data_IF_125816370490
#
_entry.id   IF_125816370490
#
_cell.length_a   1.000
_cell.length_b   1.000
_cell.length_c   1.000
_cell.angle_alpha   90.00
_cell.angle_beta   90.00
_cell.angle_gamma   90.00
#
_symmetry.space_group_name_H-M   'P 1'
#
loop_
_entity.id
_entity.type
_entity.pdbx_description
1 polymer ?
#
# COMPACT_ATOMS: atom_id res chain seq x y z
N UNK A 1 24.94 -0.73 22.35
CA UNK A 1 23.98 -0.04 22.24
C UNK A 1 22.87 -0.30 23.12
N UNK A 2 22.23 1.01 23.33
CA UNK A 2 21.35 1.19 24.22
C UNK A 2 19.83 0.43 24.46
N UNK A 3 19.47 0.68 25.07
CA UNK A 3 17.74 -0.29 25.36
C UNK A 3 17.29 0.34 24.23
N UNK A 4 17.17 2.31 24.30
CA UNK A 4 16.46 3.28 23.50
C UNK A 4 16.62 2.56 22.04
N UNK A 5 18.14 2.46 21.25
CA UNK A 5 18.40 2.37 20.13
C UNK A 5 17.86 0.97 19.63
N UNK A 6 17.04 0.50 20.59
CA UNK A 6 16.67 -1.03 20.29
C UNK A 6 15.41 -0.23 19.98
N UNK A 7 14.82 -0.06 20.66
CA UNK A 7 13.28 0.53 20.89
C UNK A 7 13.06 1.12 19.73
N UNK A 8 14.02 1.84 19.25
CA UNK A 8 14.16 2.78 18.37
C UNK A 8 13.83 2.16 16.86
N UNK A 9 14.69 0.78 16.38
CA UNK A 9 14.68 0.19 15.47
C UNK A 9 13.55 -0.75 15.45
N UNK A 10 13.16 -1.41 16.62
CA UNK A 10 12.05 -2.04 16.73
C UNK A 10 10.57 -1.38 16.19
N UNK A 11 10.58 0.04 16.20
CA UNK A 11 9.62 0.86 16.03
C UNK A 11 9.66 1.07 14.27
N UNK A 12 10.07 1.38 13.63
CA UNK A 12 11.27 1.18 12.45
C UNK A 12 10.86 -0.12 11.72
N UNK A 13 11.13 -0.87 11.93
CA UNK A 13 10.15 -2.15 11.27
C UNK A 13 9.32 -2.72 11.77
N UNK A 14 8.44 -2.47 12.64
CA UNK A 14 7.19 -2.60 12.76
C UNK A 14 6.53 -2.04 11.81
N UNK A 15 6.64 -0.46 11.55
CA UNK A 15 6.39 0.23 10.29
C UNK A 15 6.65 -0.62 9.09
N UNK A 16 7.61 -0.84 8.82
CA UNK A 16 8.75 -1.58 7.44
C UNK A 16 7.50 -2.50 7.36
N UNK A 17 7.24 -3.29 8.28
CA UNK A 17 6.91 -4.78 7.81
C UNK A 17 5.01 -4.17 7.67
N UNK A 18 4.41 -3.40 8.27
CA UNK A 18 3.29 -2.42 7.85
C UNK A 18 2.78 -2.21 6.57
N UNK A 19 3.79 -1.00 6.31
CA UNK A 19 3.75 -0.33 4.83
C UNK A 19 4.11 -1.82 3.70
N UNK A 20 4.91 -2.51 3.98
CA UNK A 20 5.89 -3.11 3.07
C UNK A 20 4.27 -4.06 3.24
N UNK A 21 3.51 -4.85 3.61
CA UNK A 21 2.77 -5.19 3.67
C UNK A 21 1.52 -5.28 3.06
N UNK A 22 1.20 -3.63 3.17
CA UNK A 22 -0.22 -3.18 2.21
C UNK A 22 0.50 -2.59 1.33
N UNK A 23 1.66 -2.43 0.88
CA UNK A 23 2.18 -2.21 -0.93
C UNK A 23 2.07 -3.42 -1.56
N UNK A 24 2.66 -4.38 -1.15
CA UNK A 24 3.09 -5.68 -1.89
C UNK A 24 1.84 -6.98 -1.76
N UNK A 25 1.05 -7.19 -0.66
CA UNK A 25 0.29 -7.84 -0.72
C UNK A 25 -1.55 -6.98 -0.61
N UNK A 26 -1.41 -6.03 -0.10
CA UNK A 26 -3.11 -5.92 -0.07
C UNK A 26 -3.50 -5.15 -1.76
N UNK A 27 -2.78 -5.02 -2.57
CA UNK A 27 -3.44 -4.55 -4.27
C UNK A 27 -4.03 -5.50 -4.54
N UNK A 28 -5.46 -5.04 -4.64
CA UNK A 28 -6.68 -5.82 -4.67
C UNK A 28 -6.14 -5.51 -6.58
N UNK A 29 -6.12 -6.44 -7.27
CA UNK A 29 -6.14 -6.29 -8.72
C UNK A 29 -7.47 -6.72 -9.25
N UNK A 30 -8.30 -7.41 -7.95
CA UNK A 30 -9.66 -7.72 -9.13
C UNK A 30 -10.21 -6.83 -9.22
N UNK A 31 -10.38 -5.63 -8.66
CA UNK A 31 -11.49 -4.89 -8.98
C UNK A 31 -11.03 -3.49 -10.34
N UNK A 32 -9.35 -3.99 -10.96
CA UNK A 32 -8.74 -2.76 -11.59
C UNK A 32 -8.84 -3.57 -12.94
N UNK A 33 -9.38 -4.46 -13.44
CA UNK A 33 -9.62 -5.13 -14.72
C UNK A 33 -11.10 -4.70 -15.33
N UNK A 34 -10.87 -4.24 -16.42
CA UNK A 34 -11.80 -3.77 -17.21
C UNK A 34 -12.60 -5.31 -17.66
N UNK A 35 -12.26 -6.43 -17.88
CA UNK A 35 -12.84 -7.50 -18.19
C UNK A 35 -13.77 -8.11 -16.68
N UNK A 36 -13.41 -7.79 -15.73
CA UNK A 36 -14.07 -7.84 -14.02
C UNK A 36 -15.19 -7.13 -13.70
N UNK A 37 -14.62 -5.97 -14.63
CA UNK A 37 -16.26 -4.83 -14.73
C UNK A 37 -17.50 -5.38 -15.47
N UNK A 38 -16.75 -5.67 -16.59
CA UNK A 38 -17.82 -5.94 -17.75
C UNK A 38 -18.01 -7.55 -17.50
N UNK A 39 -17.38 -8.55 -16.78
CA UNK A 39 -18.28 -9.67 -15.57
C UNK A 39 -19.11 -9.61 -14.62
N UNK A 40 -18.79 -8.54 -13.89
CA UNK A 40 -19.78 -8.26 -12.90
C UNK A 40 -21.25 -7.53 -13.35
N UNK A 41 -20.86 -6.89 -14.49
CA UNK A 41 -21.91 -5.70 -14.80
C UNK A 41 -22.79 -6.70 -15.94
N UNK A 42 -22.14 -7.88 -16.71
CA UNK A 42 -22.77 -8.58 -17.45
C UNK A 42 -24.69 -9.30 -17.56
N UNK A 43 -24.81 -8.94 -15.93
CA UNK A 43 -26.19 -9.87 -15.99
C UNK A 43 -27.20 -8.69 -15.32
N UNK A 44 -27.03 -7.36 -15.62
CA UNK A 44 -27.86 -6.44 -15.13
C UNK A 44 -28.79 -5.93 -16.11
N UNK A 45 -30.29 -6.20 -16.24
CA UNK A 45 -31.16 -5.84 -17.02
C UNK A 45 -31.30 -4.47 -17.60
N UNK A 46 -30.98 -3.65 -16.71
CA UNK A 46 -30.65 -2.27 -17.40
C UNK A 46 -29.55 -1.41 -17.67
N UNK A 47 -29.07 -1.13 -18.57
CA UNK A 47 -28.06 -0.64 -18.96
C UNK A 47 -27.75 0.81 -17.89
N UNK A 48 -28.64 1.77 -17.02
CA UNK A 48 -28.88 2.75 -15.89
C UNK A 48 -27.90 1.91 -14.97
N UNK A 49 -28.34 1.06 -14.53
CA UNK A 49 -27.86 -0.13 -13.30
C UNK A 49 -26.54 -0.78 -13.59
N UNK A 50 -26.29 -0.66 -15.04
CA UNK A 50 -24.89 -1.72 -15.54
C UNK A 50 -23.51 -0.32 -15.22
N UNK A 51 -23.87 0.98 -15.68
CA UNK A 51 -23.42 2.36 -15.53
C UNK A 51 -23.30 2.86 -14.21
N UNK A 52 -24.13 2.08 -13.59
CA UNK A 52 -24.23 3.12 -12.23
C UNK A 52 -23.13 2.12 -11.05
N UNK A 53 -23.36 0.80 -11.53
CA UNK A 53 -22.15 -0.36 -10.74
C UNK A 53 -21.13 -0.18 -11.66
N UNK A 54 -20.46 -0.47 -12.81
CA UNK A 54 -19.53 0.44 -13.09
C UNK A 54 -18.87 1.40 -12.54
N UNK A 55 -19.39 2.70 -12.52
CA UNK A 55 -18.84 3.92 -11.98
C UNK A 55 -18.36 3.73 -10.39
N UNK A 56 -18.96 3.09 -9.73
CA UNK A 56 -18.68 2.42 -8.63
C UNK A 56 -17.68 1.63 -8.46
N UNK A 57 -17.33 0.68 -9.53
CA UNK A 57 -16.21 -0.32 -9.44
C UNK A 57 -14.68 0.60 -9.67
N UNK A 58 -15.24 1.46 -10.74
CA UNK A 58 -14.28 2.26 -11.27
C UNK A 58 -13.38 3.51 -10.16
N UNK A 59 -14.75 3.93 -9.07
CA UNK A 59 -14.07 4.66 -7.94
C UNK A 59 -13.41 3.60 -7.26
N UNK A 60 -14.01 3.26 -6.67
CA UNK A 60 -13.02 1.64 -5.82
C UNK A 60 -11.59 1.37 -6.10
N UNK A 61 -11.84 1.00 -7.58
CA UNK A 61 -10.30 0.78 -7.97
C UNK A 61 -9.49 1.84 -8.05
N UNK A 62 -9.63 3.04 -8.03
CA UNK A 62 -9.03 4.39 -8.34
C UNK A 62 -8.92 4.87 -6.43
N UNK A 63 -9.30 4.17 -5.78
CA UNK A 63 -8.91 4.33 -4.39
C UNK A 63 -8.32 3.44 -3.79
N UNK A 64 -7.99 2.13 -4.18
CA UNK A 64 -7.22 1.63 -4.01
C UNK A 64 -6.18 1.39 -4.62
N UNK A 65 -6.24 2.43 -5.84
CA UNK A 65 -4.76 3.06 -6.55
C UNK A 65 -4.19 4.02 -5.68
N UNK A 66 -4.96 4.91 -5.01
CA UNK A 66 -4.49 5.98 -4.13
C UNK A 66 -3.72 5.43 -2.50
N UNK A 67 -4.46 4.51 -2.35
CA UNK A 67 -3.80 3.67 -1.15
C UNK A 67 -2.48 3.10 -1.54
N UNK A 68 -2.38 2.12 -2.53
CA UNK A 68 -0.89 1.70 -3.05
C UNK A 68 -0.03 2.97 -2.72
N UNK A 69 -0.58 3.76 -3.79
CA UNK A 69 0.38 5.30 -4.00
C UNK A 69 1.06 5.51 -2.37
N UNK A 70 0.00 5.44 -1.58
CA UNK A 70 0.58 6.31 -0.28
C UNK A 70 1.47 4.92 0.75
N UNK A 71 1.08 4.20 0.44
CA UNK A 71 1.52 2.80 1.34
C UNK A 71 3.60 2.72 0.38
N UNK A 72 3.29 2.75 -1.01
CA UNK A 72 4.83 2.50 -1.59
C UNK A 72 5.23 4.27 -1.20
N UNK A 73 5.17 5.35 -0.91
CA UNK A 73 5.68 5.91 -0.66
C UNK A 73 5.95 5.97 0.91
N UNK A 74 4.93 5.97 1.75
CA UNK A 74 5.19 5.25 3.21
C UNK A 74 6.92 4.17 3.53
N UNK A 75 6.97 3.32 2.75
CA UNK A 75 7.51 2.35 2.85
C UNK A 75 8.77 3.01 2.25
N UNK A 76 9.07 3.54 1.56
CA UNK A 76 10.56 4.28 0.98
C UNK A 76 10.58 5.46 1.99
N UNK A 77 10.09 6.20 3.02
CA UNK A 77 10.44 6.76 3.54
C UNK A 77 10.54 5.80 5.09
N UNK A 78 10.08 5.08 4.98
CA UNK A 78 10.20 3.82 6.47
C UNK A 78 11.84 3.26 5.96
N UNK A 79 11.90 2.87 5.05
CA UNK A 79 13.48 2.09 4.59
C UNK A 79 14.44 3.26 4.62
N UNK A 80 14.46 4.39 4.10
CA UNK A 80 15.36 5.18 4.13
C UNK A 80 15.37 5.67 5.05
N UNK A 81 14.70 6.03 6.08
CA UNK A 81 15.24 6.28 7.82
C UNK A 81 15.62 4.89 8.71
N UNK A 82 15.50 3.82 8.09
CA UNK A 82 16.09 2.47 8.71
C UNK A 82 17.70 2.37 8.06
N UNK A 83 18.02 2.77 6.94
CA UNK A 83 19.32 2.95 6.24
C UNK A 83 19.84 3.98 6.89
N UNK A 84 19.16 5.51 7.45
CA UNK A 84 20.00 6.75 7.86
C UNK A 84 19.78 6.32 9.12
N UNK A 85 19.26 5.35 9.89
CA UNK A 85 19.70 5.08 11.09
C UNK A 85 20.95 4.10 11.32
N UNK A 86 20.90 3.38 10.37
CA UNK A 86 21.96 2.19 11.03
C UNK A 86 23.41 3.19 10.42
N UNK A 87 23.32 3.41 8.82
CA UNK A 87 24.82 4.31 8.73
C UNK A 87 24.91 5.26 9.78
N UNK A 88 24.14 6.02 10.42
CA UNK A 88 24.77 6.97 11.69
C UNK A 88 25.13 5.84 13.08
N UNK A 89 24.78 4.75 13.03
CA UNK A 89 25.11 3.89 13.61
C UNK A 89 26.25 3.42 13.79
N UNK A 90 26.56 3.03 12.25
CA UNK A 90 28.24 3.07 11.76
C UNK A 90 29.32 3.55 11.86
N UNK A 91 28.68 4.73 11.38
CA UNK A 91 30.20 5.79 11.58
C UNK A 91 29.83 6.05 12.98
N UNK A 92 29.12 6.23 14.01
CA UNK A 92 29.56 6.30 15.75
C UNK A 92 30.44 4.94 15.92
N UNK A 93 31.04 4.43 16.08
CA UNK A 93 31.42 3.10 15.63
C UNK A 93 32.83 3.34 15.34
N UNK A 94 33.03 4.34 14.53
CA UNK A 94 34.49 4.37 13.92
C UNK A 94 35.26 5.36 14.79
#
# INVERSE_FOLDING_TARGET
MSKTWYAILTTYMILFFATGYINFFSNNYFAKTPENIAQITRDYDSPEKMNWVAELLLEDAQTYQDENNIASQSFNIVLGSIVSFLSATVKQKQ
#
